data_IF_763142154370
#
_entry.id   IF_763142154370
#
_cell.length_a   1.000
_cell.length_b   1.000
_cell.length_c   1.000
_cell.angle_alpha   90.00
_cell.angle_beta   90.00
_cell.angle_gamma   90.00
#
_symmetry.space_group_name_H-M   'P 1'
#
loop_
_entity.id
_entity.type
_entity.pdbx_description
1 polymer ?
#
# COMPACT_ATOMS: atom_id res chain seq x y z
N UNK A 1 16.82 -1.48 3.51
CA UNK A 1 16.00 -0.99 5.16
C UNK A 1 14.50 -1.52 5.04
N UNK A 2 13.79 -1.85 6.24
CA UNK A 2 12.35 -2.16 6.21
C UNK A 2 11.88 -1.16 6.61
N UNK A 3 11.10 -0.09 5.52
CA UNK A 3 10.35 0.75 5.93
C UNK A 3 9.05 0.28 6.29
N UNK A 4 8.44 0.91 7.38
CA UNK A 4 7.25 0.58 8.08
C UNK A 4 6.76 1.43 7.89
N UNK A 5 5.14 1.56 7.31
CA UNK A 5 4.53 2.57 7.20
C UNK A 5 2.96 2.10 7.89
N UNK A 6 2.13 3.27 8.23
CA UNK A 6 0.91 2.97 8.64
C UNK A 6 -0.25 3.12 7.23
N UNK A 7 -0.98 1.89 7.03
CA UNK A 7 -2.43 2.40 6.02
C UNK A 7 -3.46 2.21 6.57
N UNK A 8 -4.76 2.67 6.45
CA UNK A 8 -5.75 2.55 6.20
C UNK A 8 -6.64 0.82 5.54
N UNK A 9 -6.85 -0.14 6.47
CA UNK A 9 -7.00 -1.33 5.17
C UNK A 9 -8.50 -1.26 4.53
N UNK A 10 -9.10 -0.13 4.91
CA UNK A 10 -10.36 -0.23 4.19
C UNK A 10 -10.28 0.67 2.49
N UNK A 11 -8.97 1.70 2.75
CA UNK A 11 -8.18 2.11 1.66
C UNK A 11 -7.27 1.54 0.35
N UNK A 12 -7.25 0.14 0.94
CA UNK A 12 -6.75 -0.45 0.19
C UNK A 12 -7.57 -1.31 -1.67
N UNK A 13 -5.97 -0.89 -2.17
CA UNK A 13 -6.53 -0.75 -3.62
C UNK A 13 -6.88 -2.65 -4.11
N UNK A 14 -6.23 -2.97 -3.54
CA UNK A 14 -6.54 -4.63 -3.32
C UNK A 14 -5.77 -5.63 -2.32
N UNK A 15 -6.03 -6.61 -2.46
CA UNK A 15 -5.23 -7.38 -1.37
C UNK A 15 -5.20 -8.58 -2.44
N UNK A 16 -3.44 -9.11 -2.22
CA UNK A 16 -3.32 -10.08 -3.81
C UNK A 16 -2.63 -11.36 -2.32
N UNK A 17 -2.36 -12.46 -2.68
CA UNK A 17 -1.62 -13.41 -2.37
C UNK A 17 -0.24 -13.52 -3.09
N UNK A 18 -0.06 -12.83 -4.72
CA UNK A 18 1.23 -13.17 -4.62
C UNK A 18 1.98 -11.78 -5.35
N UNK A 19 3.15 -11.43 -4.83
CA UNK A 19 3.62 -10.37 -5.21
C UNK A 19 3.69 -9.73 -6.54
N UNK A 20 3.67 -10.63 -7.72
CA UNK A 20 3.72 -10.58 -8.88
C UNK A 20 2.61 -9.96 -9.17
N UNK A 21 1.41 -10.35 -8.65
CA UNK A 21 -0.41 -10.01 -9.20
C UNK A 21 -0.20 -8.64 -9.08
N UNK A 22 0.17 -8.49 -7.56
CA UNK A 22 0.31 -6.55 -6.42
C UNK A 22 1.04 -5.73 -7.76
N UNK A 23 2.07 -6.38 -7.50
CA UNK A 23 2.62 -5.19 -8.67
C UNK A 23 2.62 -5.17 -10.43
N UNK A 24 1.94 -5.68 -10.66
CA UNK A 24 1.20 -5.95 -11.85
C UNK A 24 0.57 -5.18 -12.05
N UNK A 25 -0.56 -4.95 -10.38
CA UNK A 25 -1.47 -4.10 -10.57
C UNK A 25 -1.57 -3.08 -10.04
N UNK A 26 -0.52 -2.60 -9.51
CA UNK A 26 -0.01 -1.10 -9.39
C UNK A 26 0.58 -0.79 -10.01
N UNK A 27 1.03 -1.20 -11.44
CA UNK A 27 1.86 -0.38 -12.47
C UNK A 27 0.53 -0.21 -13.20
N UNK A 28 -0.34 -1.18 -13.68
CA UNK A 28 -1.86 -0.65 -14.29
C UNK A 28 -2.44 0.56 -13.83
N UNK A 29 -2.48 0.32 -12.10
CA UNK A 29 -3.41 1.38 -11.68
C UNK A 29 -2.06 2.65 -11.95
N UNK A 30 -1.06 2.94 -11.50
CA UNK A 30 -0.29 4.16 -11.80
C UNK A 30 -0.32 4.40 -13.18
N UNK A 31 -0.74 3.63 -14.12
CA UNK A 31 -0.62 3.82 -15.70
C UNK A 31 -2.19 4.69 -15.98
N UNK A 32 -2.99 4.14 -15.22
CA UNK A 32 -4.42 4.97 -15.16
C UNK A 32 -4.52 6.47 -14.61
N UNK A 33 -3.52 6.40 -13.66
CA UNK A 33 -3.78 7.38 -12.67
C UNK A 33 -3.06 8.69 -12.86
N UNK A 34 -1.84 8.53 -13.73
CA UNK A 34 -1.17 9.97 -14.58
C UNK A 34 -0.29 10.45 -13.57
N UNK A 35 0.48 9.92 -12.66
CA UNK A 35 1.67 10.55 -11.54
C UNK A 35 1.17 10.05 -10.89
N UNK A 36 0.10 8.92 -10.15
CA UNK A 36 -0.22 8.93 -8.51
C UNK A 36 1.02 7.85 -8.29
N UNK A 37 1.55 7.78 -7.03
CA UNK A 37 2.57 6.89 -7.07
C UNK A 37 1.79 6.11 -6.05
N UNK A 38 2.06 4.31 -5.85
CA UNK A 38 1.48 3.59 -5.50
C UNK A 38 2.69 2.48 -4.64
N UNK A 39 2.00 2.07 -3.96
CA UNK A 39 2.82 1.42 -2.96
C UNK A 39 2.39 -0.51 -2.94
N UNK A 40 3.21 -0.94 -3.13
CA UNK A 40 2.79 -2.43 -3.03
C UNK A 40 3.58 -2.88 -1.75
N UNK A 41 2.35 -3.41 -0.33
CA UNK A 41 2.89 -3.58 1.28
C UNK A 41 2.59 -4.29 1.38
N UNK A 42 3.06 -5.32 1.94
CA UNK A 42 2.90 -6.66 2.75
C UNK A 42 2.33 -6.47 4.21
N UNK A 43 1.51 -6.83 4.81
CA UNK A 43 1.27 -7.39 5.93
C UNK A 43 2.54 -7.75 7.15
N UNK A 44 2.58 -7.60 8.15
CA UNK A 44 3.63 -7.97 9.15
C UNK A 44 3.84 -9.76 9.36
N UNK A 45 2.50 -10.23 8.88
CA UNK A 45 2.77 -11.80 9.07
C UNK A 45 2.78 -12.22 7.53
N UNK A 46 3.18 -11.49 6.75
CA UNK A 46 3.49 -11.62 5.23
C UNK A 46 3.42 -12.66 4.22
N UNK A 47 1.63 -12.65 4.84
CA UNK A 47 1.22 -13.23 3.94
C UNK A 47 0.13 -13.16 2.61
N UNK A 48 0.22 -11.48 2.68
CA UNK A 48 -1.10 -10.96 2.02
C UNK A 48 -0.09 -9.46 1.41
N UNK A 49 -0.18 -9.42 0.28
CA UNK A 49 0.01 -8.07 -0.49
C UNK A 49 -0.94 -6.86 -0.27
N UNK A 50 -0.69 -5.88 -0.10
CA UNK A 50 -1.84 -5.11 -0.28
C UNK A 50 -1.39 -3.73 -1.50
N UNK A 51 -2.29 -3.10 -2.01
CA UNK A 51 -1.66 -1.84 -2.88
C UNK A 51 -2.34 -0.85 -2.47
N UNK A 52 -1.47 0.69 -1.86
CA UNK A 52 -2.09 1.46 -1.24
C UNK A 52 -1.48 2.77 -2.23
N UNK A 53 -2.00 3.66 -2.05
CA UNK A 53 -1.27 5.27 -2.95
C UNK A 53 -0.74 5.55 -1.82
N UNK A 54 0.50 6.10 -2.48
CA UNK A 54 2.00 6.79 -1.52
C UNK A 54 1.24 8.23 -0.92
N UNK A 55 0.41 8.69 -1.27
CA UNK A 55 -0.39 10.06 -0.90
C UNK A 55 -0.88 9.36 0.66
N UNK A 56 -1.70 7.95 0.53
CA UNK A 56 -2.73 7.42 1.81
C UNK A 56 -1.93 7.35 2.76
N UNK A 57 -0.74 7.60 3.16
CA UNK A 57 0.25 7.01 4.12
C UNK A 57 -0.62 7.69 4.82
N UNK A 58 -0.60 7.10 6.33
CA UNK A 58 -1.30 7.42 8.03
C UNK A 58 -0.07 8.04 8.50
N UNK A 59 0.10 9.27 8.85
CA UNK A 59 0.91 10.39 9.14
C UNK A 59 0.04 11.22 10.45
N UNK A 60 0.99 12.04 11.28
CA UNK A 60 0.14 12.71 12.22
C UNK A 60 -1.19 13.60 12.21
N UNK A 61 -1.11 14.12 10.68
CA UNK A 61 -2.11 15.35 9.90
C UNK A 61 -3.31 14.57 10.00
N UNK A 62 -3.36 13.07 9.79
CA UNK A 62 -4.59 12.52 8.61
C UNK A 62 -4.98 11.36 9.66
N UNK A 63 -4.19 10.78 10.79
CA UNK A 63 -4.87 9.65 11.64
C UNK A 63 -6.29 9.89 12.50
N UNK A 64 -6.87 11.08 12.34
CA UNK A 64 -8.07 11.15 13.28
C UNK A 64 -9.02 10.93 13.57
N UNK A 65 -9.05 9.76 12.47
CA UNK A 65 -10.47 8.71 12.63
C UNK A 65 -10.03 7.29 11.88
N UNK A 66 -8.98 7.20 11.44
CA UNK A 66 -8.11 5.80 10.91
C UNK A 66 -8.13 4.76 11.32
N UNK A 67 -8.39 3.34 10.79
CA UNK A 67 -7.80 2.15 11.37
C UNK A 67 -6.58 1.66 11.29
N UNK A 68 -5.51 2.35 12.08
CA UNK A 68 -4.14 2.25 11.53
C UNK A 68 -3.54 0.67 12.00
N UNK A 69 -3.07 0.03 10.29
CA UNK A 69 -2.21 -1.07 10.36
C UNK A 69 -0.97 -0.73 9.99
N UNK A 70 0.35 -1.68 10.52
CA UNK A 70 1.39 -1.21 10.03
C UNK A 70 1.72 -2.44 8.89
N UNK A 71 2.31 -1.91 7.90
CA UNK A 71 2.57 -2.59 6.46
C UNK A 71 4.21 -2.13 6.51
N UNK A 72 4.83 -3.30 5.79
CA UNK A 72 6.01 -3.28 5.04
C UNK A 72 6.03 -3.01 3.58
N UNK A 73 6.65 -1.83 3.15
CA UNK A 73 6.57 -1.33 1.90
C UNK A 73 8.10 -2.86 1.25
N UNK A 74 7.30 -3.56 0.02
CA UNK A 74 8.09 -4.40 -0.67
C UNK A 74 8.37 -3.54 -1.56
N UNK A 75 7.51 -3.00 -2.41
CA UNK A 75 7.87 -2.00 -3.94
C UNK A 75 7.06 -0.56 -4.09
N UNK A 76 8.27 -0.10 -4.68
CA UNK A 76 7.80 1.52 -4.91
C UNK A 76 7.79 1.62 -6.61
N UNK A 77 6.30 1.83 -6.59
CA UNK A 77 5.92 1.97 -7.98
C UNK A 77 5.56 3.92 -8.58
#
# INVERSE_FOLDING_TARGET
>A
MDEIVFFNPGDSIGNFHDHNEAVKTAQIYKEKEHNKKVLVVHGVDNKNFDIFMADDIISHDNERNAIQKPYKISDRI
#
